data_IF_655626427900
#
_entry.id   IF_655626427900
#
_cell.length_a   1.000
_cell.length_b   1.000
_cell.length_c   1.000
_cell.angle_alpha   90.00
_cell.angle_beta   90.00
_cell.angle_gamma   90.00
#
_symmetry.space_group_name_H-M   'P 1'
#
loop_
_entity.id
_entity.type
_entity.pdbx_description
1 polymer ?
#
# COMPACT_ATOMS: atom_id res chain seq x y z
N UNK A 1 1.72 17.57 2.89
CA UNK A 1 2.50 16.88 4.33
C UNK A 1 2.36 15.57 4.07
N UNK A 2 3.80 14.65 4.39
CA UNK A 2 3.49 13.38 4.57
C UNK A 2 2.52 12.80 5.59
N UNK A 3 2.06 11.76 4.88
CA UNK A 3 1.20 10.81 5.65
C UNK A 3 2.07 10.20 6.68
N UNK A 4 0.79 9.76 7.79
CA UNK A 4 1.37 9.03 8.85
C UNK A 4 0.53 7.16 8.57
N UNK A 5 1.56 6.40 9.29
CA UNK A 5 1.02 5.02 8.86
C UNK A 5 -0.82 4.77 9.31
N UNK A 6 -1.05 5.60 10.10
CA UNK A 6 -2.39 5.18 11.04
C UNK A 6 -3.39 5.80 9.53
N UNK A 7 -3.16 7.07 8.82
CA UNK A 7 -3.68 7.58 7.74
C UNK A 7 -3.56 6.99 6.35
N UNK A 8 -2.39 6.36 6.61
CA UNK A 8 -2.29 5.46 4.75
C UNK A 8 -3.10 4.25 5.33
N UNK A 9 -3.04 3.48 6.50
CA UNK A 9 -4.42 2.43 6.62
C UNK A 9 -5.79 2.61 6.79
N UNK A 10 -5.83 4.17 6.95
CA UNK A 10 -7.81 4.43 7.14
C UNK A 10 -7.64 5.16 5.45
N UNK A 11 -6.86 5.66 4.47
CA UNK A 11 -6.97 5.35 3.35
C UNK A 11 -7.30 4.54 2.47
N UNK A 12 -6.07 3.31 2.80
CA UNK A 12 -6.27 2.46 2.23
C UNK A 12 -7.43 1.23 2.56
N UNK A 13 -8.06 1.15 3.44
CA UNK A 13 -8.94 0.81 4.33
C UNK A 13 -10.50 1.44 3.52
N UNK A 14 -10.75 2.48 3.16
CA UNK A 14 -11.71 3.19 2.46
C UNK A 14 -11.67 2.96 1.28
N UNK A 15 -10.54 2.33 0.50
CA UNK A 15 -10.59 1.81 -0.78
C UNK A 15 -10.38 0.41 -1.21
N UNK A 16 -11.11 0.19 -0.05
CA UNK A 16 -11.47 -1.30 -0.11
C UNK A 16 -10.25 -2.55 0.23
N UNK A 17 -8.95 -1.87 0.46
CA UNK A 17 -7.75 -2.83 1.90
C UNK A 17 -8.43 -3.39 2.83
N UNK A 18 -7.79 -4.56 2.82
CA UNK A 18 -8.41 -5.19 4.05
C UNK A 18 -6.69 -5.42 4.99
N UNK A 19 -7.15 -5.26 6.30
CA UNK A 19 -5.61 -5.36 6.87
C UNK A 19 -5.86 -7.65 7.66
N UNK A 20 -4.30 -7.46 6.82
CA UNK A 20 -3.78 -9.17 7.23
C UNK A 20 -3.52 -9.57 8.55
N UNK A 21 -3.39 -10.95 8.96
CA UNK A 21 -2.85 -11.25 10.06
C UNK A 21 -1.44 -10.64 10.29
N UNK A 22 -0.92 -10.42 9.40
CA UNK A 22 0.97 -9.51 9.14
C UNK A 22 0.96 -7.92 9.29
N UNK A 23 -0.23 -7.18 9.04
CA UNK A 23 -0.75 -6.17 9.59
C UNK A 23 -0.11 -5.07 7.97
N UNK A 24 -0.77 -6.20 6.50
CA UNK A 24 -0.61 -5.62 5.51
C UNK A 24 -1.78 -5.41 5.14
N UNK A 25 -1.85 -4.60 3.98
CA UNK A 25 -3.24 -3.97 3.44
C UNK A 25 -3.88 -5.10 2.35
N UNK A 26 -4.22 -5.94 2.18
CA UNK A 26 -4.57 -6.67 0.90
C UNK A 26 -5.71 -6.08 0.52
N UNK A 27 -5.64 -6.27 -1.43
CA UNK A 27 -6.62 -6.15 -2.03
C UNK A 27 -6.97 -7.07 -3.14
N UNK A 28 -8.14 -8.29 -3.01
CA UNK A 28 -8.37 -9.05 -4.07
C UNK A 28 -9.13 -8.17 -5.63
N UNK A 29 -7.96 -8.74 -6.78
CA UNK A 29 -8.62 -7.91 -7.99
C UNK A 29 -8.81 -8.95 -8.42
N UNK A 30 -9.77 -9.01 -9.83
CA UNK A 30 -9.81 -10.06 -10.96
C UNK A 30 -8.46 -10.83 -11.32
N UNK A 31 -7.79 -11.76 -10.85
CA UNK A 31 -7.03 -12.55 -11.49
C UNK A 31 -5.48 -11.97 -10.67
N UNK A 32 -5.86 -11.37 -9.59
CA UNK A 32 -4.38 -10.61 -9.11
C UNK A 32 -4.84 -10.42 -7.22
N UNK A 33 -4.09 -10.63 -6.13
CA UNK A 33 -4.16 -9.72 -5.16
C UNK A 33 -2.86 -9.00 -4.95
N UNK A 34 -2.72 -7.98 -4.63
CA UNK A 34 -2.52 -7.12 -4.48
C UNK A 34 -2.13 -6.93 -2.75
N UNK A 35 -0.88 -6.46 -2.08
CA UNK A 35 -0.63 -5.67 -1.19
C UNK A 35 -0.41 -3.92 -0.66
N UNK A 36 -0.38 -3.39 0.31
CA UNK A 36 0.33 -2.64 0.50
C UNK A 36 1.29 -3.68 1.91
N UNK A 37 2.57 -3.50 1.72
CA UNK A 37 3.41 -3.95 2.41
C UNK A 37 3.74 -2.91 3.44
N UNK A 38 3.56 -3.03 4.72
CA UNK A 38 3.68 -1.44 5.50
C UNK A 38 4.78 -2.30 6.32
N UNK A 39 6.37 -1.27 6.41
CA UNK A 39 6.94 -1.39 7.04
C UNK A 39 6.92 -0.54 8.19
N UNK A 40 8.61 -0.18 9.21
CA UNK A 40 8.49 1.17 9.89
C UNK A 40 8.86 2.31 9.34
N UNK A 41 9.23 2.55 8.01
CA UNK A 41 9.54 3.41 7.46
C UNK A 41 8.93 4.10 5.63
N UNK A 42 7.96 2.55 5.50
CA UNK A 42 7.94 2.60 4.01
C UNK A 42 6.83 1.89 3.85
N UNK A 43 6.16 1.99 2.56
CA UNK A 43 5.21 1.47 2.16
C UNK A 43 5.67 0.49 0.37
N UNK A 44 5.15 -0.64 0.38
CA UNK A 44 5.42 -1.38 -0.94
C UNK A 44 4.30 -1.76 -1.35
N UNK A 45 3.94 -1.28 -2.48
CA UNK A 45 2.70 -2.12 -3.54
C UNK A 45 3.34 -3.59 -4.17
N UNK A 46 2.83 -4.32 -4.07
CA UNK A 46 3.25 -6.29 -4.28
C UNK A 46 2.23 -6.42 -4.75
N UNK A 47 2.38 -7.51 -6.06
CA UNK A 47 1.50 -8.34 -6.22
C UNK A 47 1.78 -10.03 -5.86
N UNK A 48 1.13 -10.78 -5.74
CA UNK A 48 0.96 -11.94 -5.82
C UNK A 48 1.44 -12.93 -6.92
N UNK A 49 2.54 -13.70 -7.08
CA UNK A 49 2.87 -14.36 -8.14
C UNK A 49 3.03 -15.98 -7.66
N UNK A 50 2.56 -17.04 -8.25
CA UNK A 50 3.72 -18.09 -7.88
C UNK A 50 4.66 -18.74 -7.49
N UNK A 51 5.56 -17.42 -7.24
CA UNK A 51 7.13 -17.46 -7.21
C UNK A 51 7.09 -16.57 -5.72
N UNK A 52 5.91 -15.90 -5.33
CA UNK A 52 6.18 -14.84 -4.07
C UNK A 52 5.60 -13.55 -4.62
N UNK A 53 5.52 -12.65 -3.56
CA UNK A 53 5.27 -11.32 -3.87
C UNK A 53 6.16 -9.99 -4.64
N UNK A 54 5.71 -10.23 -5.85
CA UNK A 54 7.16 -8.92 -6.61
C UNK A 54 6.49 -7.14 -6.29
N UNK A 55 7.05 -6.65 -5.70
CA UNK A 55 7.53 -5.26 -5.98
C UNK A 55 6.84 -4.54 -7.28
N UNK A 56 5.79 -3.63 -7.18
CA UNK A 56 5.97 -3.06 -8.31
C UNK A 56 6.11 -1.35 -8.17
N UNK A 57 6.36 -0.85 -6.83
CA UNK A 57 6.08 0.24 -6.51
C UNK A 57 6.96 0.43 -4.76
N UNK A 58 7.53 0.99 -4.51
CA UNK A 58 7.51 1.78 -3.29
C UNK A 58 7.67 3.23 -2.74
N UNK A 59 7.62 3.96 -1.64
CA UNK A 59 7.96 4.89 -1.08
C UNK A 59 7.94 5.38 0.46
N UNK A 60 8.92 5.80 0.72
CA UNK A 60 9.20 6.21 2.13
C UNK A 60 8.15 7.05 2.80
N UNK A 61 7.27 6.29 3.84
CA UNK A 61 6.42 7.34 5.02
C UNK A 61 6.76 8.74 4.54
N UNK A 62 7.40 9.57 4.97
CA UNK A 62 8.07 10.89 5.19
C UNK A 62 7.70 10.96 3.37
N UNK A 63 7.42 10.66 2.44
CA UNK A 63 7.13 11.21 1.07
C UNK A 63 5.83 10.72 0.41
N UNK A 64 5.37 9.66 1.12
CA UNK A 64 4.07 9.57 0.79
C UNK A 64 3.00 10.58 0.97
N UNK A 65 2.17 11.15 0.67
CA UNK A 65 0.76 11.90 0.38
C UNK A 65 -0.63 11.48 0.17
N UNK A 66 -1.49 12.40 0.17
CA UNK A 66 -2.86 11.90 -0.38
C UNK A 66 -2.94 12.89 -1.12
N UNK A 67 -2.93 12.86 -2.84
CA UNK A 67 -3.58 13.72 -3.84
C UNK A 67 -4.80 14.60 -3.97
N UNK A 68 -4.73 15.76 -4.22
CA UNK A 68 -6.26 16.21 -4.24
C UNK A 68 -6.96 15.17 -4.81
N UNK A 69 -7.13 14.88 -5.90
CA UNK A 69 -7.93 13.39 -6.49
C UNK A 69 -8.27 12.14 -5.64
N UNK A 70 -7.37 11.99 -4.51
CA UNK A 70 -7.69 11.38 -3.12
C UNK A 70 -6.45 9.55 -3.50
N UNK A 71 -5.78 9.80 -4.30
CA UNK A 71 -5.00 8.88 -4.81
C UNK A 71 -3.59 8.97 -3.55
N UNK A 72 -2.80 7.72 -3.16
CA UNK A 72 -1.80 7.53 -2.70
C UNK A 72 -0.37 7.83 -3.60
N UNK A 73 -0.06 9.03 -3.57
CA UNK A 73 1.08 9.89 -4.17
C UNK A 73 2.73 9.36 -3.61
N UNK A 74 3.71 9.42 -4.17
CA UNK A 74 4.63 9.49 -3.73
C UNK A 74 5.75 8.03 -3.56
N UNK A 75 4.98 6.91 -4.52
CA UNK A 75 5.47 5.40 -4.91
C UNK A 75 5.95 6.00 -6.11
N UNK A 76 7.71 5.09 -6.16
CA UNK A 76 7.96 4.61 -7.15
C UNK A 76 8.20 3.45 -7.64
N UNK A 77 9.17 3.37 -8.56
CA UNK A 77 9.13 1.92 -9.77
C UNK A 77 10.27 0.96 -8.98
#
# INVERSE_FOLDING_TARGET
>A
MAITREELIAWATRHGRKLDRWGHLKKELPGATHRIKLSRIAARHEISTPHGWVRLASGYLKQLHITADGKLGGMTR
#
